data_IF_349524769258
#
_entry.id   IF_349524769258
#
_cell.length_a   1.000
_cell.length_b   1.000
_cell.length_c   1.000
_cell.angle_alpha   90.00
_cell.angle_beta   90.00
_cell.angle_gamma   90.00
#
_symmetry.space_group_name_H-M   'P 1'
#
loop_
_entity.id
_entity.type
_entity.pdbx_description
1 polymer ?
#
# COMPACT_ATOMS: atom_id res chain seq x y z
N UNK A 1 6.20 0.44 3.00
CA UNK A 1 6.00 -0.07 1.78
C UNK A 1 4.44 -0.73 1.31
N UNK A 2 3.78 -0.19 1.91
CA UNK A 2 2.07 -0.53 2.03
C UNK A 2 1.44 -0.03 0.64
N UNK A 3 1.92 1.19 0.80
CA UNK A 3 1.10 1.61 -0.82
C UNK A 3 1.52 0.86 -2.21
N UNK A 4 3.12 0.70 -1.82
CA UNK A 4 3.88 -0.04 -3.13
C UNK A 4 3.08 -1.42 -3.90
N UNK A 5 3.10 -2.30 -2.07
CA UNK A 5 2.61 -3.74 -2.28
C UNK A 5 1.28 -3.59 -2.93
N UNK A 6 0.04 -3.21 -2.77
CA UNK A 6 -1.21 -2.96 -3.22
C UNK A 6 -1.07 -2.49 -4.57
N UNK A 7 -0.81 -1.34 -4.67
CA UNK A 7 -0.86 -0.46 -5.83
C UNK A 7 -0.20 -1.65 -6.63
N UNK A 8 1.40 -2.20 -6.97
CA UNK A 8 2.08 -2.89 -7.96
C UNK A 8 0.81 -3.90 -8.31
N UNK A 9 -0.16 -4.24 -7.45
CA UNK A 9 -0.87 -5.34 -7.57
C UNK A 9 -1.87 -5.04 -8.43
N UNK A 10 -2.66 -4.38 -7.61
CA UNK A 10 -4.11 -3.37 -8.73
C UNK A 10 -3.91 -3.33 -9.70
N UNK A 11 -2.69 -2.32 -10.27
CA UNK A 11 -2.18 -2.05 -11.59
C UNK A 11 -1.79 -3.15 -12.13
N UNK A 12 -1.15 -4.18 -11.85
CA UNK A 12 -0.41 -5.38 -12.67
C UNK A 12 1.22 -4.31 -13.05
N UNK A 13 1.60 -3.76 -12.08
CA UNK A 13 2.97 -3.43 -12.85
C UNK A 13 3.79 -3.52 -11.35
N UNK A 14 5.01 -2.49 -11.94
CA UNK A 14 6.26 -2.49 -10.93
C UNK A 14 6.25 -0.74 -10.73
N UNK A 15 7.34 -0.89 -9.11
CA UNK A 15 7.38 0.37 -8.49
C UNK A 15 7.73 1.34 -9.69
N UNK A 16 9.11 1.44 -10.61
CA UNK A 16 8.99 2.12 -11.32
C UNK A 16 8.36 3.00 -12.19
N UNK A 17 7.30 2.05 -12.72
CA UNK A 17 6.55 2.65 -13.43
C UNK A 17 5.25 3.28 -13.09
N UNK A 18 4.71 2.93 -11.43
CA UNK A 18 3.78 3.98 -10.78
C UNK A 18 4.12 4.80 -10.47
N UNK A 19 5.76 5.39 -9.95
CA UNK A 19 6.32 6.37 -10.13
C UNK A 19 6.83 7.47 -11.00
N UNK A 20 6.61 6.82 -12.52
CA UNK A 20 7.08 7.36 -13.67
C UNK A 20 5.52 7.78 -13.81
N UNK A 21 4.41 7.64 -13.29
CA UNK A 21 3.25 8.46 -13.70
C UNK A 21 2.64 9.18 -13.04
N UNK A 22 2.11 10.41 -13.48
CA UNK A 22 2.12 11.35 -12.36
C UNK A 22 1.04 11.58 -11.37
N UNK A 23 0.16 10.66 -12.05
CA UNK A 23 -1.51 10.07 -11.26
C UNK A 23 -0.80 9.38 -10.35
N UNK A 24 -0.15 7.90 -10.60
CA UNK A 24 -0.07 6.92 -9.73
C UNK A 24 0.92 7.95 -8.74
N UNK A 25 1.48 8.33 -9.31
CA UNK A 25 2.70 9.03 -8.07
C UNK A 25 2.20 9.92 -6.81
N UNK A 26 0.97 10.52 -7.50
CA UNK A 26 0.39 11.35 -6.38
C UNK A 26 -0.12 10.65 -5.21
N UNK A 27 -1.21 9.71 -6.02
CA UNK A 27 -2.15 8.42 -5.27
C UNK A 27 -1.43 7.52 -4.19
N UNK A 28 -0.03 7.06 -4.79
CA UNK A 28 0.83 6.28 -3.53
C UNK A 28 1.57 7.72 -2.59
N UNK A 29 1.79 9.15 -2.74
CA UNK A 29 1.81 9.89 -1.94
C UNK A 29 0.92 10.27 -0.98
N UNK A 30 -0.41 10.06 -1.80
CA UNK A 30 -1.93 10.25 -0.63
C UNK A 30 -1.94 9.17 0.48
N UNK A 31 -1.69 7.67 -0.24
CA UNK A 31 -1.58 6.17 0.80
C UNK A 31 -0.42 6.62 1.43
N UNK A 32 0.76 7.25 1.42
CA UNK A 32 1.59 7.64 2.92
C UNK A 32 1.28 8.32 3.45
N UNK A 33 0.59 9.34 3.63
CA UNK A 33 0.46 10.55 4.06
C UNK A 33 -1.08 9.62 5.09
N UNK A 34 -1.85 9.31 4.94
CA UNK A 34 -2.60 8.17 5.71
C UNK A 34 -2.26 7.46 6.21
N UNK A 35 -1.28 7.02 6.03
CA UNK A 35 -0.23 5.61 7.16
C UNK A 35 0.61 6.56 7.90
N UNK A 36 0.90 7.98 7.43
CA UNK A 36 1.68 8.26 8.65
C UNK A 36 0.64 9.12 9.90
N UNK A 37 -0.59 9.40 8.97
CA UNK A 37 -1.48 10.20 10.13
C UNK A 37 -1.83 9.03 10.84
N UNK A 38 -2.07 7.90 10.56
CA UNK A 38 -2.60 6.88 11.35
C UNK A 38 -1.39 6.33 12.52
N UNK A 39 0.11 6.65 11.91
CA UNK A 39 0.59 6.26 13.00
C UNK A 39 1.10 7.63 13.94
N UNK A 40 1.00 8.80 13.45
CA UNK A 40 0.65 9.88 14.11
C UNK A 40 -0.83 9.74 15.60
N UNK A 41 -1.69 9.95 14.88
CA UNK A 41 -2.87 9.12 16.15
C UNK A 41 -2.62 8.03 16.81
N UNK A 42 -1.56 7.02 17.15
CA UNK A 42 -1.74 6.10 17.28
C UNK A 42 -0.21 6.17 18.49
N UNK A 43 0.54 7.37 18.01
CA UNK A 43 1.13 8.04 19.70
C UNK A 43 2.53 7.48 18.85
N UNK A 44 2.98 7.52 17.25
CA UNK A 44 4.22 7.35 16.88
C UNK A 44 4.67 8.97 17.04
N UNK A 45 6.05 8.64 17.54
CA UNK A 45 6.91 10.58 17.18
C UNK A 45 7.76 10.43 15.90
N UNK A 46 8.45 11.53 15.93
CA UNK A 46 9.08 11.86 14.82
C UNK A 46 9.43 11.25 13.62
N UNK A 47 7.72 11.20 12.96
CA UNK A 47 6.88 11.18 12.15
C UNK A 47 6.24 12.21 11.05
N UNK A 48 6.44 12.62 10.33
CA UNK A 48 5.58 13.45 9.81
C UNK A 48 5.78 13.16 7.91
N UNK A 49 5.20 14.47 6.90
CA UNK A 49 5.06 14.33 5.88
C UNK A 49 6.04 14.36 5.23
N UNK A 50 7.02 14.74 5.78
CA UNK A 50 8.48 14.44 5.02
C UNK A 50 8.93 12.98 4.83
N UNK A 51 8.25 12.24 5.55
CA UNK A 51 8.68 10.90 5.59
C UNK A 51 8.36 10.03 3.89
N UNK A 52 7.20 10.47 4.25
CA UNK A 52 6.62 10.17 1.96
C UNK A 52 7.57 10.78 1.43
N UNK A 53 7.92 11.90 1.30
CA UNK A 53 8.99 12.27 0.14
C UNK A 53 10.54 11.62 0.24
N UNK A 54 10.63 11.13 1.77
CA UNK A 54 12.10 10.83 1.31
C UNK A 54 11.99 9.00 1.08
N UNK A 55 10.43 8.13 0.85
CA UNK A 55 10.60 7.00 0.46
C UNK A 55 10.07 7.30 -0.68
N UNK A 56 9.75 7.95 -1.26
CA UNK A 56 9.37 8.13 -2.83
C UNK A 56 10.35 8.35 -3.22
N UNK A 57 11.49 9.32 -3.04
CA UNK A 57 12.94 9.75 -3.26
C UNK A 57 14.12 8.50 -3.15
N UNK A 58 13.81 7.59 -2.28
CA UNK A 58 14.50 6.48 -1.97
C UNK A 58 13.86 5.59 -2.77
N UNK A 59 12.63 5.02 -3.32
CA UNK A 59 12.65 4.05 -4.10
C UNK A 59 12.67 4.29 -5.44
N UNK A 60 13.19 5.89 -5.98
CA UNK A 60 13.60 6.25 -7.45
C UNK A 60 15.27 5.97 -7.64
N UNK A 61 15.28 5.76 -6.52
CA UNK A 61 16.91 5.81 -6.82
C UNK A 61 17.38 4.25 -6.51
N UNK A 62 15.93 3.25 -6.77
CA UNK A 62 16.43 2.01 -6.72
C UNK A 62 16.37 1.19 -7.95
N UNK A 63 16.90 -0.08 -7.72
CA UNK A 63 16.30 -0.91 -8.85
C UNK A 63 14.79 -1.17 -8.90
N UNK A 64 14.31 -1.32 -10.32
CA UNK A 64 12.99 -1.47 -10.22
C UNK A 64 12.74 -3.29 -9.63
N UNK A 65 11.65 -3.28 -8.72
CA UNK A 65 11.24 -4.53 -8.24
C UNK A 65 9.82 -5.10 -8.23
N UNK A 66 9.79 -6.13 -7.87
CA UNK A 66 8.39 -6.74 -7.47
C UNK A 66 8.16 -6.62 -6.06
N UNK A 67 7.61 -5.67 -5.49
CA UNK A 67 7.04 -6.22 -3.92
C UNK A 67 6.77 -7.70 -3.74
N UNK A 68 6.75 -8.02 -2.35
CA UNK A 68 6.14 -9.44 -1.86
C UNK A 68 5.16 -9.92 -2.21
N UNK A 69 3.95 -8.73 -2.35
CA UNK A 69 2.75 -8.84 -2.59
C UNK A 69 2.21 -9.14 -4.08
N UNK A 70 3.10 -8.54 -4.72
CA UNK A 70 2.97 -8.42 -6.20
C UNK A 70 3.41 -9.76 -6.74
N UNK A 71 4.76 -10.49 -6.19
CA UNK A 71 5.00 -11.71 -6.27
C UNK A 71 4.17 -12.85 -5.61
N UNK A 72 3.20 -12.51 -5.04
CA UNK A 72 2.06 -13.48 -4.18
C UNK A 72 1.32 -13.54 -5.34
N UNK A 73 0.92 -12.32 -6.48
CA UNK A 73 -0.29 -12.29 -6.65
C UNK A 73 0.16 -12.62 -8.60
N UNK A 74 1.37 -12.69 -8.16
CA UNK A 74 2.17 -13.46 -9.68
C UNK A 74 2.03 -14.92 -9.74
N UNK A 75 2.66 -15.49 -8.94
CA UNK A 75 2.10 -16.93 -8.20
C UNK A 75 1.03 -17.71 -7.55
N UNK A 76 -0.09 -16.56 -7.42
CA UNK A 76 -1.23 -16.80 -6.92
C UNK A 76 -1.60 -17.87 -6.22
N UNK A 77 -0.47 -16.86 -5.08
CA UNK A 77 -0.78 -17.10 -3.46
C UNK A 77 -1.72 -16.47 -2.78
N UNK A 78 -1.80 -16.36 -1.29
CA UNK A 78 -2.16 -15.97 -0.57
C UNK A 78 -1.19 -14.68 -0.45
N UNK A 79 -2.30 -12.99 -0.40
CA UNK A 79 -1.63 -11.63 -0.66
C UNK A 79 -1.22 -11.26 1.02
N UNK A 80 -1.58 -11.82 1.78
CA UNK A 80 -1.79 -11.64 3.64
C UNK A 80 -2.42 -9.95 3.71
N UNK A 81 -2.99 -10.06 2.80
CA UNK A 81 -3.98 -8.42 2.95
C UNK A 81 -4.43 -8.75 4.53
N UNK A 82 -4.70 -9.21 5.33
CA UNK A 82 -5.26 -9.25 6.60
C UNK A 82 -3.98 -8.68 7.67
N UNK A 83 -2.85 -9.46 7.25
CA UNK A 83 -1.59 -8.85 8.16
C UNK A 83 -1.19 -6.94 7.47
N UNK A 84 -1.12 -7.26 6.25
CA UNK A 84 -0.96 -6.00 5.78
C UNK A 84 -1.45 -4.77 5.66
N UNK A 85 -3.14 -5.14 5.58
CA UNK A 85 -4.09 -3.76 5.42
C UNK A 85 -4.99 -3.70 6.67
N UNK A 86 -5.71 -4.78 6.72
CA UNK A 86 -6.96 -5.03 7.52
C UNK A 86 -6.50 -4.72 8.95
N UNK A 87 -5.45 -4.70 9.47
CA UNK A 87 -5.39 -4.91 10.91
C UNK A 87 -4.90 -3.07 11.07
N UNK A 88 -3.84 -2.85 9.78
CA UNK A 88 -3.40 -1.18 10.67
C UNK A 88 -4.98 -0.15 9.96
N UNK A 89 -5.61 -0.78 8.94
CA UNK A 89 -6.91 -0.42 9.00
C UNK A 89 -7.93 -0.18 10.35
N UNK A 90 -7.86 -1.22 10.95
CA UNK A 90 -8.54 -1.57 12.28
C UNK A 90 -7.74 -0.97 13.52
N UNK A 91 -6.58 -0.37 13.37
CA UNK A 91 -6.00 0.12 14.44
C UNK A 91 -6.09 1.92 14.35
N UNK A 92 -6.33 2.13 13.17
CA UNK A 92 -6.06 3.70 12.92
C UNK A 92 -7.50 3.62 13.49
N UNK A 93 -8.94 2.90 12.83
CA UNK A 93 -10.26 3.44 13.06
C UNK A 93 -10.23 3.77 14.98
N UNK A 94 -9.86 2.72 15.38
CA UNK A 94 -10.01 2.53 16.57
C UNK A 94 -9.11 3.65 17.24
N UNK A 95 -8.59 4.76 17.61
CA UNK A 95 -7.98 6.14 17.72
C UNK A 95 -8.78 7.35 16.81
N UNK A 96 -10.03 6.80 15.66
CA UNK A 96 -10.66 7.91 14.95
C UNK A 96 -9.94 8.28 14.39
N UNK A 97 -8.95 7.53 13.25
CA UNK A 97 -8.75 7.80 12.32
C UNK A 97 -8.92 6.82 10.26
N UNK A 98 -8.95 7.72 9.76
CA UNK A 98 -9.47 6.78 9.01
C UNK A 98 -8.66 7.07 7.26
N UNK A 99 -8.41 5.92 6.99
CA UNK A 99 -7.32 5.70 5.81
C UNK A 99 -8.61 5.58 4.33
N UNK A 100 -9.17 6.37 3.52
CA UNK A 100 -9.63 6.16 2.46
C UNK A 100 -9.32 5.84 1.80
N UNK A 101 -7.99 5.91 0.61
CA UNK A 101 -7.83 5.36 -0.08
C UNK A 101 -7.05 3.78 0.00
N UNK A 102 -6.37 3.84 1.26
CA UNK A 102 -6.17 2.20 2.15
C UNK A 102 -7.11 1.27 1.84
N UNK A 103 -8.32 1.77 2.33
CA UNK A 103 -9.16 1.29 2.62
C UNK A 103 -9.67 0.91 1.18
N UNK A 104 -10.06 1.97 0.49
CA UNK A 104 -10.35 1.48 -1.06
C UNK A 104 -9.64 0.38 -1.52
N UNK A 105 -8.19 0.44 -1.63
CA UNK A 105 -6.99 -0.70 -1.99
C UNK A 105 -7.43 -1.80 -1.52
N UNK A 106 -7.78 -2.05 -0.34
CA UNK A 106 -8.08 -3.23 0.87
C UNK A 106 -8.84 -3.92 -0.02
N UNK A 107 -10.42 -3.46 -0.49
CA UNK A 107 -11.34 -3.98 -0.75
C UNK A 107 -11.27 -4.58 -2.30
N UNK A 108 -10.61 -3.80 -3.55
CA UNK A 108 -9.56 -4.02 -4.82
C UNK A 108 -8.86 -5.67 -4.30
N UNK A 109 -7.75 -5.66 -3.48
CA UNK A 109 -6.93 -6.62 -3.36
C UNK A 109 -7.76 -7.58 -3.21
N UNK A 110 -8.63 -7.56 -2.42
CA UNK A 110 -9.54 -8.88 -1.35
C UNK A 110 -10.27 -9.36 -2.77
N UNK A 111 -10.65 -8.64 -3.33
CA UNK A 111 -11.65 -9.24 -4.92
C UNK A 111 -10.44 -9.52 -6.14
N UNK A 112 -9.15 -9.12 -6.28
CA UNK A 112 -8.55 -9.59 -7.09
C UNK A 112 -8.25 -11.19 -6.49
N UNK A 113 -7.50 -11.25 -5.03
CA UNK A 113 -6.83 -12.30 -4.45
C UNK A 113 -8.30 -13.47 -4.40
N UNK A 114 -9.60 -12.91 -4.17
CA UNK A 114 -10.96 -13.90 -4.62
C UNK A 114 -11.07 -14.74 -5.96
N UNK A 115 -10.20 -13.79 -7.24
CA UNK A 115 -10.76 -14.31 -7.96
C UNK A 115 -9.64 -15.27 -8.85
N UNK A 116 -8.45 -15.54 -7.95
CA UNK A 116 -7.65 -16.75 -8.44
C UNK A 116 -7.98 -17.54 -6.92
N UNK A 117 -8.10 -17.35 -5.79
CA UNK A 117 -8.37 -18.60 -4.59
C UNK A 117 -9.66 -19.15 -4.69
N UNK A 118 -10.32 -18.79 -5.11
CA UNK A 118 -11.96 -19.36 -5.60
C UNK A 118 -11.91 -20.70 -6.01
N UNK A 119 -11.30 -21.36 -6.38
CA UNK A 119 -11.18 -22.16 -7.51
C UNK A 119 -10.86 -23.53 -7.12
N UNK A 120 -10.21 -23.19 -5.10
CA UNK A 120 -9.54 -24.30 -4.51
C UNK A 120 -10.81 -25.21 -3.55
#
# INVERSE_FOLDING_TARGET
NMPFNGMTVALNTQTDQLLANPATRELIHRQMLEVIGAAQALGVKNIDASFADRMIEMTLNMTPYSPSMKLDFDFHRPMEIEYLYSHAIAEAHSVGYSMPCLEMLEAELKFIEASYLKSR
#
